data_IF_285714310474
#
_entry.id   IF_285714310474
#
_cell.length_a   1.000
_cell.length_b   1.000
_cell.length_c   1.000
_cell.angle_alpha   90.00
_cell.angle_beta   90.00
_cell.angle_gamma   90.00
#
_symmetry.space_group_name_H-M   'P 1'
#
loop_
_entity.id
_entity.type
_entity.pdbx_description
1 polymer ?
#
# COMPACT_ATOMS: atom_id res chain seq x y z
N UNK A 1 49.35 -50.09 -39.00
CA UNK A 1 48.36 -50.32 -39.33
C UNK A 1 47.27 -49.02 -38.47
N UNK A 2 46.77 -47.71 -39.26
CA UNK A 2 46.83 -46.32 -38.40
C UNK A 2 45.28 -46.31 -37.96
N UNK A 3 45.70 -46.12 -35.92
CA UNK A 3 44.39 -45.62 -35.43
C UNK A 3 43.33 -44.70 -36.38
N UNK A 4 43.90 -43.96 -37.61
CA UNK A 4 42.57 -43.50 -37.85
C UNK A 4 41.37 -44.01 -38.87
N UNK A 5 42.07 -45.36 -39.24
CA UNK A 5 40.84 -46.20 -40.37
C UNK A 5 40.16 -46.94 -39.23
N UNK A 6 40.60 -46.86 -37.64
CA UNK A 6 38.88 -47.63 -36.50
C UNK A 6 38.58 -46.31 -36.65
N UNK A 7 38.74 -45.19 -36.38
CA UNK A 7 37.92 -43.92 -36.30
C UNK A 7 36.93 -43.93 -37.08
N UNK A 8 37.38 -44.12 -38.72
CA UNK A 8 36.23 -44.00 -39.90
C UNK A 8 35.24 -44.83 -39.81
N UNK A 9 35.42 -46.04 -39.65
CA UNK A 9 34.14 -46.99 -39.04
C UNK A 9 33.35 -46.49 -38.34
N UNK A 10 34.11 -46.14 -36.80
CA UNK A 10 33.26 -46.01 -35.28
C UNK A 10 32.48 -44.62 -35.46
N UNK A 11 32.90 -43.81 -36.83
CA UNK A 11 32.60 -42.27 -36.47
C UNK A 11 31.17 -42.15 -36.55
N UNK A 12 30.37 -43.26 -37.51
CA UNK A 12 28.55 -43.40 -37.28
C UNK A 12 28.17 -43.76 -35.77
N UNK A 13 29.24 -44.55 -35.57
CA UNK A 13 28.74 -45.25 -33.74
C UNK A 13 28.63 -44.18 -33.05
N UNK A 14 30.10 -43.02 -32.70
CA UNK A 14 29.95 -42.25 -32.30
C UNK A 14 29.26 -41.23 -32.24
N UNK A 15 28.68 -40.80 -33.30
CA UNK A 15 28.11 -39.67 -33.88
C UNK A 15 26.86 -40.03 -32.89
N UNK A 16 25.98 -41.17 -33.55
CA UNK A 16 25.00 -41.72 -33.04
C UNK A 16 24.53 -41.55 -31.70
N UNK A 17 26.12 -42.27 -30.66
CA UNK A 17 25.91 -42.21 -29.24
C UNK A 17 25.85 -40.41 -28.41
N UNK A 18 26.40 -39.41 -29.52
CA UNK A 18 26.66 -38.30 -29.06
C UNK A 18 25.19 -37.45 -29.19
N UNK A 19 24.32 -37.98 -30.37
CA UNK A 19 23.42 -37.37 -30.63
C UNK A 19 22.01 -38.22 -29.73
N UNK A 20 22.16 -39.53 -28.93
CA UNK A 20 21.73 -40.26 -28.21
C UNK A 20 21.86 -39.64 -26.74
N UNK A 21 23.05 -39.14 -26.48
CA UNK A 21 23.39 -38.18 -25.45
C UNK A 21 23.20 -36.67 -25.07
N UNK A 22 22.83 -36.29 -26.45
CA UNK A 22 22.28 -35.16 -26.48
C UNK A 22 20.68 -35.25 -26.45
N UNK A 23 20.38 -36.00 -26.96
CA UNK A 23 18.78 -36.54 -26.77
C UNK A 23 18.07 -36.68 -25.30
N UNK A 24 18.88 -37.56 -24.64
CA UNK A 24 19.02 -37.76 -23.23
C UNK A 24 19.32 -36.44 -22.49
N UNK A 25 19.66 -36.00 -22.26
CA UNK A 25 20.30 -34.19 -21.81
C UNK A 25 18.94 -33.67 -22.26
N UNK A 26 18.37 -33.37 -23.36
CA UNK A 26 17.43 -32.82 -23.65
C UNK A 26 15.74 -33.17 -23.22
N UNK A 27 15.36 -34.32 -23.03
CA UNK A 27 14.22 -35.16 -22.00
C UNK A 27 14.64 -35.16 -20.67
N UNK A 28 16.34 -34.76 -20.13
CA UNK A 28 16.27 -34.72 -18.81
C UNK A 28 15.99 -33.34 -18.35
N UNK A 29 16.38 -32.29 -19.16
CA UNK A 29 15.90 -30.80 -18.72
C UNK A 29 14.59 -30.77 -18.87
N UNK A 30 13.67 -31.41 -19.97
CA UNK A 30 12.65 -30.93 -20.07
C UNK A 30 11.71 -31.77 -19.09
N UNK A 31 12.08 -32.75 -18.58
CA UNK A 31 11.48 -33.55 -17.40
C UNK A 31 11.94 -33.18 -16.09
N UNK A 32 13.27 -32.60 -15.76
CA UNK A 32 13.66 -32.66 -14.01
C UNK A 32 14.09 -31.09 -14.20
N UNK A 33 14.11 -30.11 -15.38
CA UNK A 33 14.19 -28.93 -15.57
C UNK A 33 13.19 -27.83 -14.96
N UNK A 34 11.74 -28.33 -15.98
CA UNK A 34 10.40 -28.22 -15.98
C UNK A 34 9.57 -28.31 -14.83
N UNK A 35 10.09 -29.64 -14.00
CA UNK A 35 9.35 -29.14 -12.46
C UNK A 35 10.46 -28.86 -11.56
N UNK A 36 11.21 -27.84 -11.56
CA UNK A 36 11.35 -26.95 -10.35
C UNK A 36 10.17 -25.95 -10.43
N UNK A 37 9.70 -25.53 -9.19
CA UNK A 37 8.31 -25.59 -8.57
C UNK A 37 9.17 -23.74 -8.58
N UNK A 38 9.84 -22.73 -9.40
CA UNK A 38 10.21 -21.85 -10.02
C UNK A 38 9.11 -21.15 -10.75
N UNK A 39 8.43 -20.80 -9.86
CA UNK A 39 7.26 -19.22 -10.06
C UNK A 39 7.11 -19.70 -10.96
N UNK A 40 5.75 -19.99 -11.27
CA UNK A 40 4.64 -19.85 -11.91
C UNK A 40 4.61 -18.38 -11.32
N UNK A 41 4.38 -17.61 -12.29
CA UNK A 41 3.75 -16.17 -12.18
C UNK A 41 2.44 -16.80 -11.17
N UNK A 42 1.98 -16.63 -10.32
CA UNK A 42 1.11 -17.09 -9.84
C UNK A 42 0.09 -15.51 -10.23
N UNK A 43 -0.97 -15.61 -10.89
CA UNK A 43 -1.86 -14.46 -11.35
C UNK A 43 -2.90 -14.87 -10.06
N UNK A 44 -2.47 -13.43 -8.79
CA UNK A 44 -3.09 -13.50 -7.96
C UNK A 44 -4.86 -12.86 -8.10
N UNK A 45 -4.66 -12.03 -9.26
CA UNK A 45 -5.56 -11.26 -9.42
C UNK A 45 -7.35 -11.81 -9.81
N UNK A 46 -7.39 -13.03 -10.39
CA UNK A 46 -8.73 -13.47 -10.79
C UNK A 46 -9.80 -14.27 -9.94
N UNK A 47 -8.67 -15.18 -9.01
CA UNK A 47 -10.16 -16.04 -8.82
C UNK A 47 -10.34 -15.93 -6.89
N UNK A 48 -9.19 -15.33 -6.46
CA UNK A 48 -9.23 -15.90 -4.49
C UNK A 48 -9.91 -14.41 -4.24
N UNK A 49 -8.93 -13.28 -5.02
CA UNK A 49 -9.57 -12.11 -4.64
C UNK A 49 -11.18 -11.90 -5.29
N UNK A 50 -11.40 -12.30 -6.47
CA UNK A 50 -12.73 -12.38 -6.53
C UNK A 50 -13.61 -13.08 -5.75
N UNK A 51 -13.25 -14.15 -4.69
CA UNK A 51 -14.52 -14.88 -4.35
C UNK A 51 -14.11 -14.13 -2.71
N UNK A 52 -13.20 -13.59 -2.26
CA UNK A 52 -13.17 -12.72 -0.93
C UNK A 52 -14.10 -11.29 -1.36
N UNK A 53 -13.84 -10.72 -2.44
CA UNK A 53 -15.10 -9.82 -2.55
C UNK A 53 -16.36 -10.22 -2.80
N UNK A 54 -16.73 -11.10 -2.98
CA UNK A 54 -17.95 -12.06 -2.99
C UNK A 54 -18.47 -12.23 -1.48
N UNK A 55 -17.57 -12.39 -0.87
CA UNK A 55 -17.96 -13.06 0.76
C UNK A 55 -16.76 -12.44 1.82
N UNK A 56 -16.80 -10.86 1.95
CA UNK A 56 -15.50 -10.46 2.99
C UNK A 56 -15.95 -11.11 3.81
N UNK A 57 -17.17 -11.79 4.57
CA UNK A 57 -17.60 -12.13 5.96
C UNK A 57 -16.77 -13.79 6.25
N UNK A 58 -15.80 -14.03 5.22
CA UNK A 58 -14.97 -14.90 5.42
C UNK A 58 -13.71 -14.87 6.35
N UNK A 59 -13.28 -13.69 6.19
CA UNK A 59 -12.25 -12.68 6.89
C UNK A 59 -12.84 -12.70 8.63
N UNK A 60 -13.87 -12.75 8.47
CA UNK A 60 -14.47 -12.11 9.88
C UNK A 60 -14.92 -13.75 10.99
N UNK A 61 -14.93 -15.06 10.10
CA UNK A 61 -15.54 -16.27 11.04
C UNK A 61 -14.41 -16.38 12.32
N UNK A 62 -14.48 -15.93 13.28
CA UNK A 62 -14.01 -16.58 14.87
C UNK A 62 -12.68 -16.72 14.83
N UNK A 63 -11.76 -17.30 13.81
CA UNK A 63 -10.36 -17.65 13.60
C UNK A 63 -9.48 -16.40 12.84
N UNK A 64 -10.05 -15.46 12.92
CA UNK A 64 -8.76 -14.12 12.82
C UNK A 64 -9.31 -13.27 13.82
N UNK A 65 -10.20 -13.45 14.79
CA UNK A 65 -10.37 -12.29 16.09
C UNK A 65 -9.48 -13.03 16.95
N UNK A 66 -8.82 -14.11 16.89
CA UNK A 66 -7.81 -14.51 17.40
C UNK A 66 -6.43 -14.60 17.35
N UNK A 67 -6.67 -13.83 16.42
CA UNK A 67 -4.79 -13.26 16.00
C UNK A 67 -4.50 -12.09 17.20
N UNK A 68 -4.29 -12.45 18.46
CA UNK A 68 -3.77 -11.67 19.14
C UNK A 68 -3.57 -10.09 19.47
N UNK A 69 -5.33 -10.12 18.96
CA UNK A 69 -6.00 -7.98 19.00
C UNK A 69 -5.40 -7.83 17.78
N UNK A 70 -5.08 -8.44 16.77
CA UNK A 70 -4.44 -7.17 15.19
C UNK A 70 -5.31 -7.87 13.98
N UNK A 71 -5.41 -6.95 13.83
CA UNK A 71 -6.35 -7.34 12.40
C UNK A 71 -5.58 -7.45 11.61
N UNK A 72 -6.42 -8.40 10.64
CA UNK A 72 -5.83 -9.11 9.20
C UNK A 72 -4.75 -8.63 8.88
N UNK A 73 -4.44 -7.15 8.41
CA UNK A 73 -3.84 -6.19 7.79
C UNK A 73 -2.55 -6.45 8.66
N UNK A 74 -3.00 -5.45 9.79
CA UNK A 74 -1.36 -6.01 10.94
C UNK A 74 -0.75 -7.26 11.15
N UNK A 75 -1.78 -8.35 11.23
CA UNK A 75 -0.77 -9.50 11.33
C UNK A 75 -0.13 -9.89 9.94
N UNK A 76 -0.51 -9.83 8.91
CA UNK A 76 0.30 -9.86 7.50
C UNK A 76 1.69 -8.78 7.50
N UNK A 77 1.06 -8.13 7.56
CA UNK A 77 2.18 -6.39 7.87
C UNK A 77 3.34 -6.92 8.78
N UNK A 78 3.20 -7.33 10.36
CA UNK A 78 4.16 -7.90 11.11
C UNK A 78 4.53 -9.00 10.60
N UNK A 79 3.78 -10.08 10.42
CA UNK A 79 4.82 -11.01 9.91
C UNK A 79 6.07 -11.07 8.83
N UNK A 80 5.23 -9.82 7.86
CA UNK A 80 6.00 -9.52 6.38
C UNK A 80 7.58 -8.75 7.11
N UNK A 81 7.28 -7.71 8.24
CA UNK A 81 8.27 -6.99 8.99
C UNK A 81 9.21 -8.35 9.77
N UNK A 82 8.90 -9.04 10.17
CA UNK A 82 9.64 -10.02 11.11
C UNK A 82 10.41 -10.51 9.95
N UNK A 83 9.90 -11.44 8.81
CA UNK A 83 10.66 -12.38 7.81
C UNK A 83 11.79 -11.26 7.11
N UNK A 84 11.47 -9.97 6.77
CA UNK A 84 12.51 -8.86 6.35
C UNK A 84 13.92 -8.61 7.16
N UNK A 85 13.43 -8.86 8.36
CA UNK A 85 14.44 -8.37 9.12
C UNK A 85 15.67 -9.92 9.80
N UNK A 86 14.63 -11.09 9.62
CA UNK A 86 15.36 -12.43 9.78
C UNK A 86 15.69 -13.41 8.77
N UNK A 87 15.48 -13.04 7.28
CA UNK A 87 15.41 -13.85 6.59
C UNK A 87 16.28 -13.64 5.15
N UNK A 88 17.00 -13.81 4.09
CA UNK A 88 17.30 -13.64 3.07
C UNK A 88 16.19 -13.26 2.13
N UNK A 89 15.54 -14.25 1.94
CA UNK A 89 14.06 -14.74 1.17
C UNK A 89 12.93 -14.22 2.30
N UNK A 90 12.76 -13.33 2.43
CA UNK A 90 10.99 -12.86 3.12
C UNK A 90 9.70 -13.14 2.76
N UNK A 91 9.81 -12.91 1.13
CA UNK A 91 8.29 -12.99 0.68
C UNK A 91 8.40 -14.51 0.75
N UNK A 92 9.03 -15.82 0.24
CA UNK A 92 8.76 -17.19 0.44
C UNK A 92 8.55 -17.55 1.82
N UNK A 93 9.58 -17.18 2.89
CA UNK A 93 9.34 -17.38 4.30
C UNK A 93 8.00 -17.15 5.06
N UNK A 94 7.42 -15.93 4.65
CA UNK A 94 6.04 -15.50 5.34
C UNK A 94 4.98 -16.49 4.14
N UNK A 95 5.62 -16.60 3.55
CA UNK A 95 4.38 -17.87 2.74
C UNK A 95 4.27 -18.89 3.13
N UNK A 96 5.31 -19.61 3.15
CA UNK A 96 5.72 -21.25 3.98
C UNK A 96 5.49 -20.99 5.22
N UNK A 97 5.34 -20.22 6.17
CA UNK A 97 4.91 -20.07 7.19
C UNK A 97 3.10 -19.71 7.14
N UNK A 98 2.48 -19.00 6.45
CA UNK A 98 1.02 -18.78 6.35
C UNK A 98 -0.09 -20.35 5.72
N UNK A 99 1.18 -21.05 4.73
CA UNK A 99 0.75 -22.37 5.02
C UNK A 99 0.64 -23.68 5.49
N UNK A 100 2.03 -23.02 6.65
CA UNK A 100 2.24 -24.49 7.81
C UNK A 100 0.96 -23.69 8.88
N UNK A 101 0.70 -22.60 9.38
CA UNK A 101 -0.23 -21.97 10.00
C UNK A 101 -1.42 -22.29 9.90
N UNK A 102 -1.83 -22.08 8.45
CA UNK A 102 -3.22 -22.34 8.01
C UNK A 102 -3.33 -23.41 7.25
N UNK A 103 -3.40 -24.12 6.81
CA UNK A 103 -3.41 -25.38 5.94
C UNK A 103 -4.48 -24.86 5.21
N UNK A 104 -5.06 -25.29 3.38
CA UNK A 104 -6.19 -25.42 2.56
C UNK A 104 -6.33 -24.17 2.48
N UNK A 105 -7.59 -24.12 1.88
CA UNK A 105 -8.00 -22.87 1.32
C UNK A 105 -7.57 -21.27 1.72
N UNK A 106 -7.74 -21.48 3.22
CA UNK A 106 -7.72 -20.28 4.26
C UNK A 106 -6.09 -19.69 4.31
N UNK A 107 -5.18 -20.45 3.96
CA UNK A 107 -3.71 -19.92 3.56
C UNK A 107 -3.51 -19.55 2.31
N UNK A 108 -4.29 -20.19 1.28
CA UNK A 108 -4.36 -19.73 -0.15
C UNK A 108 -4.97 -18.21 -0.13
N UNK A 109 -6.07 -18.13 0.85
CA UNK A 109 -6.79 -16.83 1.05
C UNK A 109 -5.88 -15.61 1.64
N UNK A 110 -4.89 -15.95 2.60
CA UNK A 110 -3.97 -14.97 3.26
C UNK A 110 -2.67 -15.04 2.59
N UNK A 111 -1.95 -16.15 1.92
CA UNK A 111 -0.92 -15.76 0.98
C UNK A 111 -1.58 -14.58 -0.27
N UNK A 112 -2.78 -14.97 -0.79
CA UNK A 112 -3.63 -13.90 -1.77
C UNK A 112 -3.02 -12.51 -1.53
N UNK A 113 -4.25 -12.34 -0.20
CA UNK A 113 -3.95 -10.98 1.03
C UNK A 113 -2.80 -10.48 0.87
N UNK A 114 -1.38 -11.49 1.16
CA UNK A 114 0.10 -10.94 1.29
C UNK A 114 0.21 -10.57 0.24
N UNK A 115 0.22 -11.22 -1.10
CA UNK A 115 0.84 -10.89 -2.15
C UNK A 115 0.17 -9.42 -2.91
N UNK A 116 -0.77 -9.41 -2.71
CA UNK A 116 -1.60 -8.21 -3.00
C UNK A 116 -1.42 -7.23 -1.70
N UNK A 117 -0.73 -7.14 -0.68
CA UNK A 117 -0.35 -5.96 0.24
C UNK A 117 1.24 -5.87 -0.20
N UNK A 118 1.45 -6.39 -0.62
CA UNK A 118 3.17 -6.51 -1.09
C UNK A 118 3.46 -5.51 -2.37
N UNK A 119 2.02 -5.79 -3.41
CA UNK A 119 1.99 -5.18 -4.67
C UNK A 119 1.84 -3.91 -3.80
N UNK A 120 1.04 -3.50 -3.23
CA UNK A 120 0.46 -2.05 -2.59
C UNK A 120 1.49 -1.74 -1.98
N UNK A 121 2.43 -2.01 -0.87
CA UNK A 121 3.25 -1.48 -0.35
C UNK A 121 4.28 -0.88 -1.46
N UNK A 122 4.53 -1.83 -2.42
CA UNK A 122 5.59 -1.53 -3.83
C UNK A 122 5.19 0.19 -4.76
N UNK A 123 3.73 0.08 -4.40
CA UNK A 123 2.98 1.03 -5.66
C UNK A 123 3.00 2.49 -4.71
N UNK A 124 2.44 2.15 -3.64
CA UNK A 124 2.50 3.18 -2.52
C UNK A 124 3.98 4.01 -2.49
N UNK A 125 4.69 3.34 -2.65
CA UNK A 125 6.23 4.24 -2.39
C UNK A 125 6.71 4.61 -3.81
N UNK A 126 6.49 3.91 -4.42
CA UNK A 126 6.62 4.67 -6.01
C UNK A 126 5.83 5.82 -6.06
N UNK A 127 4.52 5.73 -5.13
CA UNK A 127 3.93 7.52 -5.52
C UNK A 127 4.41 8.49 -4.46
N UNK A 128 4.79 8.00 -3.34
CA UNK A 128 5.48 8.66 -1.91
C UNK A 128 6.73 9.07 -2.90
N UNK A 129 6.86 8.35 -3.72
CA UNK A 129 8.33 9.01 -4.06
C UNK A 129 8.59 9.63 -5.66
N UNK A 130 6.67 9.91 -5.70
CA UNK A 130 6.98 11.11 -7.01
C UNK A 130 6.95 12.42 -6.61
N UNK A 131 8.05 12.87 -7.08
CA UNK A 131 8.42 14.74 -6.89
C UNK A 131 7.57 15.80 -7.23
N UNK A 132 6.17 14.78 -8.30
CA UNK A 132 5.73 16.03 -9.47
C UNK A 132 4.20 15.90 -8.18
N UNK A 133 4.31 15.03 -7.27
CA UNK A 133 2.62 15.08 -6.49
C UNK A 133 2.77 16.26 -5.20
N UNK A 134 1.81 17.09 -5.00
CA UNK A 134 1.61 17.54 -3.76
C UNK A 134 0.85 16.32 -2.71
N UNK A 135 1.46 16.36 -1.36
CA UNK A 135 0.91 15.23 -0.18
C UNK A 135 -0.55 14.91 -0.81
N UNK A 136 -1.49 16.09 -1.04
CA UNK A 136 -2.97 15.53 -0.99
C UNK A 136 -2.96 14.47 -2.66
N UNK A 137 -2.28 14.87 -3.50
CA UNK A 137 -2.45 14.24 -4.42
C UNK A 137 -2.07 12.79 -4.45
N UNK A 138 -0.38 12.65 -3.57
CA UNK A 138 -0.17 11.45 -2.79
C UNK A 138 -1.09 10.75 -2.08
N UNK A 139 -1.79 11.52 -1.45
CA UNK A 139 -3.17 10.90 -0.61
C UNK A 139 -3.77 10.28 -1.52
N UNK A 140 -4.35 10.64 -2.03
CA UNK A 140 -5.42 10.45 -2.80
C UNK A 140 -5.57 9.35 -4.07
N UNK A 141 -4.26 9.29 -4.99
CA UNK A 141 -3.65 7.91 -5.54
C UNK A 141 -3.51 7.14 -4.76
N UNK A 142 -2.38 7.22 -3.37
CA UNK A 142 -2.70 6.27 -2.84
C UNK A 142 -3.87 5.36 -2.15
N UNK A 143 -4.88 6.23 -1.50
CA UNK A 143 -6.48 5.72 -1.52
C UNK A 143 -7.25 4.81 -2.84
N UNK A 144 -6.83 5.68 -4.29
CA UNK A 144 -7.14 5.17 -5.60
C UNK A 144 -6.62 3.93 -5.58
N UNK A 145 -5.27 3.66 -5.32
CA UNK A 145 -4.47 2.33 -5.64
C UNK A 145 -4.87 1.37 -4.93
N UNK A 146 -4.99 1.69 -3.50
CA UNK A 146 -5.68 0.75 -2.73
C UNK A 146 -7.31 0.06 -3.26
N UNK A 147 -7.76 0.82 -3.25
CA UNK A 147 -9.96 0.33 -4.11
C UNK A 147 -9.14 -0.61 -5.34
N UNK A 148 -7.93 0.05 -6.05
CA UNK A 148 -7.74 -0.62 -7.32
C UNK A 148 -7.15 -2.19 -7.00
N UNK A 149 -6.14 -2.02 -6.11
CA UNK A 149 -5.52 -3.66 -5.95
C UNK A 149 -6.74 -4.56 -4.87
N UNK A 150 -7.35 -4.03 -3.82
CA UNK A 150 -8.23 -4.43 -3.01
C UNK A 150 -9.65 -4.73 -3.22
N UNK A 151 -10.14 -3.67 -4.82
CA UNK A 151 -11.69 -3.82 -5.09
C UNK A 151 -12.75 -3.13 -4.36
N UNK A 152 -13.53 -2.70 -4.41
CA UNK A 152 -14.31 -1.99 -3.44
C UNK A 152 -15.28 -2.53 -1.89
N UNK A 153 -15.16 -3.79 -2.24
CA UNK A 153 -16.11 -4.56 -1.08
C UNK A 153 -15.18 -5.25 -0.09
N UNK A 154 -14.02 -5.44 -0.55
CA UNK A 154 -12.70 -5.76 0.49
C UNK A 154 -12.16 -4.90 0.82
N UNK A 155 -12.11 -3.65 0.19
CA UNK A 155 -10.82 -2.70 0.56
C UNK A 155 -11.29 -2.00 2.24
N UNK A 156 -13.03 -1.89 2.14
CA UNK A 156 -13.51 -1.29 3.67
C UNK A 156 -13.54 -2.07 4.86
N UNK A 157 -13.78 -3.68 4.14
CA UNK A 157 -13.16 -4.22 5.48
C UNK A 157 -11.96 -4.75 5.74
N UNK A 158 -10.89 -4.35 5.05
CA UNK A 158 -9.15 -4.47 5.42
C UNK A 158 -8.86 -3.12 5.43
N UNK A 159 -9.30 -2.23 5.37
CA UNK A 159 -8.72 -0.66 5.79
C UNK A 159 -10.06 0.14 5.90
N UNK A 160 -10.44 -0.18 7.09
CA UNK A 160 -11.56 0.63 8.13
C UNK A 160 -11.08 2.25 7.51
N UNK A 161 -11.97 2.62 6.99
CA UNK A 161 -11.42 4.23 7.47
C UNK A 161 -11.53 4.71 8.96
N UNK A 162 -10.52 5.32 9.07
CA UNK A 162 -10.36 5.66 10.74
C UNK A 162 -10.70 7.50 10.94
N UNK A 163 -10.99 8.25 11.48
CA UNK A 163 -11.36 9.50 12.15
C UNK A 163 -9.85 10.53 11.34
N UNK A 164 -9.10 9.69 12.09
CA UNK A 164 -7.39 10.25 11.80
C UNK A 164 -6.78 10.33 10.66
N UNK A 165 -7.69 9.57 9.37
CA UNK A 165 -7.55 9.57 7.97
C UNK A 165 -8.30 10.60 7.34
N UNK A 166 -9.64 11.27 8.06
CA UNK A 166 -10.81 11.96 7.19
C UNK A 166 -9.85 13.63 7.55
N UNK A 167 -9.69 13.55 8.96
CA UNK A 167 -8.52 14.95 9.22
C UNK A 167 -7.51 14.87 8.78
N UNK A 168 -7.15 14.14 8.49
CA UNK A 168 -5.65 14.05 7.63
C UNK A 168 -5.78 14.34 6.50
N UNK A 169 -7.07 14.03 5.51
CA UNK A 169 -7.56 14.60 4.44
C UNK A 169 -8.08 15.89 4.24
N UNK A 170 -8.43 16.32 5.59
CA UNK A 170 -8.89 18.01 5.50
C UNK A 170 -7.97 18.73 5.11
N UNK A 171 -6.83 18.82 6.15
CA UNK A 171 -5.40 19.44 6.60
C UNK A 171 -5.28 19.39 5.03
N UNK A 172 -4.65 18.01 3.75
CA UNK A 172 -3.90 17.71 3.03
C UNK A 172 -4.56 18.58 2.02
N UNK A 173 -5.63 18.77 2.20
CA UNK A 173 -6.80 19.50 0.98
C UNK A 173 -6.36 20.75 1.24
N UNK A 174 -6.21 21.66 2.42
CA UNK A 174 -6.41 22.77 2.64
C UNK A 174 -5.51 23.41 2.49
N UNK A 175 -3.62 22.92 2.81
CA UNK A 175 -2.43 22.62 2.27
C UNK A 175 -2.76 22.83 1.06
N UNK A 176 -3.30 22.32 0.26
CA UNK A 176 -3.13 22.53 -1.46
C UNK A 176 -4.10 23.41 -2.14
N UNK A 177 -5.30 23.72 -1.43
CA UNK A 177 -6.05 24.55 -2.00
C UNK A 177 -5.46 26.63 -1.49
N UNK A 178 -5.17 26.31 -0.15
CA UNK A 178 -4.51 27.49 0.39
C UNK A 178 -3.10 27.85 -1.13
N UNK A 179 -2.28 27.39 -1.21
CA UNK A 179 -1.04 26.77 -2.14
C UNK A 179 -1.88 27.44 -3.84
N UNK A 180 -2.66 26.99 -4.35
CA UNK A 180 -3.35 27.25 -5.48
C UNK A 180 -4.40 28.79 -5.80
N UNK A 181 -4.99 29.31 -4.28
CA UNK A 181 -5.49 30.31 -3.74
C UNK A 181 -4.67 31.42 -3.47
N UNK A 182 -3.42 31.33 -3.29
CA UNK A 182 -3.06 32.40 -2.12
C UNK A 182 -3.69 33.87 -2.46
N UNK A 183 -4.19 34.49 -3.39
CA UNK A 183 -4.34 35.85 -3.78
C UNK A 183 -6.09 35.81 -2.79
N UNK A 184 -6.61 35.04 -2.81
CA UNK A 184 -8.18 34.95 -1.76
C UNK A 184 -8.28 35.40 -0.99
N UNK A 185 -9.47 36.03 -0.33
CA UNK A 185 -9.51 37.11 0.73
C UNK A 185 -9.30 35.91 2.03
N UNK A 186 -9.04 36.07 2.86
CA UNK A 186 -9.33 35.70 4.41
C UNK A 186 -11.01 34.50 4.29
N UNK A 187 -11.96 35.23 4.19
CA UNK A 187 -13.45 35.48 4.40
C UNK A 187 -13.34 34.63 3.26
N UNK A 188 -12.88 34.35 1.90
CA UNK A 188 -12.98 33.12 1.49
C UNK A 188 -12.96 31.76 1.06
N UNK A 189 -11.35 32.19 2.08
CA UNK A 189 -10.24 30.71 2.15
C UNK A 189 -11.67 30.16 3.50
N UNK A 190 -11.61 30.70 4.58
CA UNK A 190 -12.64 30.22 5.28
C UNK A 190 -13.81 30.00 5.37
N UNK A 191 -14.44 30.36 4.24
CA UNK A 191 -16.02 29.83 3.63
C UNK A 191 -15.53 28.70 3.20
N UNK A 192 -14.59 28.48 1.93
CA UNK A 192 -14.37 27.72 1.10
C UNK A 192 -14.28 26.53 2.01
N UNK A 193 -12.69 26.37 2.64
CA UNK A 193 -12.15 25.17 3.53
C UNK A 193 -13.76 24.96 4.62
N UNK A 194 -14.42 25.65 5.23
CA UNK A 194 -15.16 25.11 5.80
C UNK A 194 -16.28 23.62 5.29
N UNK A 195 -16.61 24.27 3.63
CA UNK A 195 -17.25 23.77 3.36
C UNK A 195 -17.03 22.41 2.91
N UNK A 196 -15.39 22.51 2.42
CA UNK A 196 -14.77 21.25 2.12
C UNK A 196 -14.77 20.39 3.23
N UNK A 197 -14.55 20.96 4.84
CA UNK A 197 -14.73 20.23 5.84
C UNK A 197 -16.38 19.37 6.43
N UNK A 198 -17.38 20.18 6.14
CA UNK A 198 -18.39 19.54 6.01
C UNK A 198 -18.63 18.67 5.11
N UNK A 199 -18.05 18.53 3.83
CA UNK A 199 -18.07 17.52 2.24
C UNK A 199 -17.32 15.91 3.22
N UNK A 200 -15.93 16.73 3.58
CA UNK A 200 -15.00 15.00 3.84
C UNK A 200 -15.65 14.66 5.15
N UNK A 201 -15.56 15.64 6.09
CA UNK A 201 -16.39 14.78 7.80
C UNK A 201 -17.64 14.39 7.57
N UNK A 202 -18.45 14.68 6.60
CA UNK A 202 -19.96 14.23 6.76
C UNK A 202 -20.96 14.27 7.66
N UNK A 203 -21.34 12.71 7.95
CA UNK A 203 -22.32 12.89 8.97
C UNK A 203 -21.34 12.85 9.91
N UNK A 204 -20.58 12.85 10.35
CA UNK A 204 -18.98 12.82 11.64
C UNK A 204 -18.86 14.35 11.62
N UNK A 205 -19.04 15.53 11.40
CA UNK A 205 -19.00 16.94 10.71
C UNK A 205 -18.25 17.27 12.76
N UNK A 206 -19.50 17.43 13.51
CA UNK A 206 -19.01 17.90 14.95
C UNK A 206 -18.15 17.06 15.70
N UNK A 207 -18.79 15.84 15.69
CA UNK A 207 -17.43 14.73 16.07
C UNK A 207 -15.60 14.83 15.89
N UNK A 208 -15.47 14.52 14.81
CA UNK A 208 -14.26 14.81 13.91
C UNK A 208 -13.90 16.53 14.09
N UNK A 209 -14.55 17.46 13.96
CA UNK A 209 -14.32 18.81 14.21
C UNK A 209 -13.56 18.86 15.85
N UNK A 210 -14.33 18.00 16.83
CA UNK A 210 -13.98 18.24 18.27
C UNK A 210 -12.50 17.37 18.04
N UNK A 211 -11.87 16.81 17.35
CA UNK A 211 -10.67 15.97 17.42
C UNK A 211 -9.76 16.35 16.89
N UNK A 212 -9.60 17.53 16.01
CA UNK A 212 -8.69 18.16 15.19
C UNK A 212 -7.64 18.57 16.67
N UNK A 213 -6.84 17.92 15.60
CA UNK A 213 -5.38 18.56 16.35
C UNK A 213 -5.33 19.91 16.59
N UNK A 214 -4.93 20.64 17.89
CA UNK A 214 -5.03 21.98 18.13
C UNK A 214 -3.96 22.83 17.20
N UNK A 215 -2.55 21.90 17.25
CA UNK A 215 -1.30 22.48 16.40
C UNK A 215 -1.84 22.46 14.87
N UNK A 216 -2.42 21.74 14.59
CA UNK A 216 -3.26 21.67 12.74
C UNK A 216 -3.94 22.65 12.62
N UNK A 217 -5.25 22.95 13.69
CA UNK A 217 -5.81 23.66 13.37
C UNK A 217 -5.12 25.23 13.54
N UNK A 218 -4.20 25.39 14.47
CA UNK A 218 -3.31 26.80 14.53
C UNK A 218 -2.85 27.45 13.22
N UNK A 219 -1.90 26.01 12.98
CA UNK A 219 -1.06 26.08 11.77
C UNK A 219 -1.95 26.48 10.14
N UNK A 220 -3.46 25.70 10.13
CA UNK A 220 -4.15 26.03 9.28
C UNK A 220 -4.38 27.37 8.69
N UNK A 221 -4.52 28.27 10.19
CA UNK A 221 -5.63 29.81 10.69
C UNK A 221 -4.04 30.78 10.29
N UNK A 222 -3.01 30.38 10.82
CA UNK A 222 -1.65 30.86 10.54
C UNK A 222 -1.38 31.24 8.76
N UNK A 223 -2.01 29.71 8.26
CA UNK A 223 -1.40 29.65 6.22
C UNK A 223 -2.95 30.73 5.95
N UNK A 224 -3.85 30.38 6.54
CA UNK A 224 -5.30 31.28 5.55
C UNK A 224 -4.44 33.04 5.51
N UNK A 225 -3.78 33.23 6.69
CA UNK A 225 -3.68 34.59 7.10
C UNK A 225 -1.96 34.88 6.54
N UNK A 226 -1.64 34.24 6.05
CA UNK A 226 -0.36 34.20 6.02
C UNK A 226 0.47 35.56 5.04
N UNK A 227 -0.37 35.67 4.29
CA UNK A 227 -0.31 37.60 3.17
C UNK A 227 -0.78 38.67 4.25
N UNK A 228 -1.27 38.26 5.41
CA UNK A 228 -1.98 39.81 6.21
C UNK A 228 -0.34 39.78 7.42
N UNK A 229 0.10 38.55 7.48
CA UNK A 229 1.24 38.25 8.37
C UNK A 229 2.87 38.27 7.83
N UNK A 230 2.44 38.73 6.71
CA UNK A 230 3.61 38.86 5.87
C UNK A 230 4.43 41.00 5.65
N UNK A 231 3.03 41.66 5.70
CA UNK A 231 3.31 42.22 5.78
C UNK A 231 3.29 43.34 7.82
N UNK A 232 3.25 42.75 8.45
CA UNK A 232 3.33 42.90 10.06
C UNK A 232 4.84 43.29 10.39
N UNK A 233 5.23 43.68 11.16
CA UNK A 233 6.63 43.89 11.80
C UNK A 233 6.81 42.81 12.80
N UNK A 234 7.63 42.12 13.36
CA UNK A 234 7.81 41.02 14.09
C UNK A 234 7.35 41.20 15.73
N UNK A 235 6.80 42.15 15.96
CA UNK A 235 6.03 42.20 17.20
C UNK A 235 4.39 42.17 17.30
N UNK A 236 3.71 42.94 15.89
CA UNK A 236 2.71 43.02 15.68
C UNK A 236 2.28 41.21 14.94
N UNK A 237 3.35 40.90 14.52
CA UNK A 237 3.06 39.85 14.34
C UNK A 237 3.12 38.47 15.61
N UNK A 238 3.48 38.57 16.52
CA UNK A 238 3.87 37.71 17.62
C UNK A 238 2.46 38.32 18.03
N UNK A 239 1.55 39.62 18.17
CA UNK A 239 0.63 39.71 18.86
C UNK A 239 -0.64 39.43 18.34
N UNK A 240 -0.27 39.30 16.56
CA UNK A 240 -1.52 38.78 16.12
C UNK A 240 -1.58 37.07 16.33
N UNK A 241 -0.25 36.32 16.15
CA UNK A 241 -0.66 34.73 16.86
C UNK A 241 -1.26 34.40 18.30
N UNK A 242 -0.72 35.46 19.03
CA UNK A 242 -1.45 35.60 20.38
C UNK A 242 -3.15 35.76 20.21
N UNK A 243 -3.39 36.73 19.81
CA UNK A 243 -4.79 36.46 19.66
C UNK A 243 -5.39 35.35 18.60
N UNK A 244 -4.79 34.79 17.84
CA UNK A 244 -5.34 33.34 16.83
C UNK A 244 -5.50 32.76 18.32
N UNK A 245 -4.48 32.53 18.72
CA UNK A 245 -4.37 31.36 19.64
C UNK A 245 -5.85 31.61 21.04
N UNK A 246 -6.06 33.00 21.27
CA UNK A 246 -7.03 32.72 22.69
C UNK A 246 -8.44 33.07 21.75
N UNK A 247 -8.51 32.94 20.57
CA UNK A 247 -9.88 32.96 19.74
C UNK A 247 -9.63 31.56 19.77
N UNK A 248 -8.90 30.78 19.25
CA UNK A 248 -9.18 29.47 18.99
C UNK A 248 -9.36 28.50 20.35
N UNK A 249 -9.00 28.80 21.59
CA UNK A 249 -9.32 28.30 22.79
C UNK A 249 -10.51 28.72 23.43
N UNK A 250 -11.04 29.72 22.98
CA UNK A 250 -12.61 29.85 23.43
C UNK A 250 -13.58 29.51 22.47
N UNK A 251 -13.30 28.72 21.66
CA UNK A 251 -14.43 28.04 20.47
C UNK A 251 -14.45 26.41 21.31
#
# INVERSE_FOLDING_TARGET
MSIFKIFKNYYSVILFLLILILGLGLTYYFFFYKDEPYKKEYDPKATYLEKLSLKPDYLREENIERIKGLSTMEYLRTRMLFHKFNSSNPENDAMEELERDFPGEKGRLLMNLLLALNLFEKEKKIIEGDENLDSYQKYVRILKKRKEIFGKNLEPTLFPVQESDLIQSFFLYSDRYLKRHPTDTIRSKKTHLEKARMEIYDTEYENLKSKEPFEKILELELKIQEREMSILSEEERRRKIDSIKRELLSR
#
